data_IF_173387680865
#
_entry.id   IF_173387680865
#
_cell.length_a   1.000
_cell.length_b   1.000
_cell.length_c   1.000
_cell.angle_alpha   90.00
_cell.angle_beta   90.00
_cell.angle_gamma   90.00
#
_symmetry.space_group_name_H-M   'P 1'
#
loop_
_entity.id
_entity.type
_entity.pdbx_description
1 polymer ?
#
# COMPACT_ATOMS: atom_id res chain seq x y z
N UNK A 1 -16.13 -19.97 -23.10
CA UNK A 1 -16.22 -20.24 -22.11
C UNK A 1 -15.09 -19.52 -20.96
N UNK A 2 -15.93 -18.68 -20.39
CA UNK A 2 -14.99 -17.57 -19.45
C UNK A 2 -15.26 -17.93 -18.50
N UNK A 3 -13.97 -18.78 -17.78
CA UNK A 3 -13.91 -18.77 -16.38
C UNK A 3 -13.95 -17.71 -15.67
N UNK A 4 -15.06 -16.95 -14.80
CA UNK A 4 -15.40 -16.02 -14.03
C UNK A 4 -14.56 -17.15 -12.40
N UNK A 5 -12.79 -16.26 -12.86
CA UNK A 5 -12.07 -16.80 -11.42
C UNK A 5 -12.41 -15.63 -10.23
N UNK A 6 -13.69 -16.27 -9.23
CA UNK A 6 -14.15 -15.64 -7.79
C UNK A 6 -12.71 -15.45 -7.00
N UNK A 7 -12.00 -14.74 -7.16
CA UNK A 7 -11.05 -14.48 -6.00
C UNK A 7 -11.57 -13.60 -5.23
N UNK A 8 -12.27 -14.36 -3.80
CA UNK A 8 -12.89 -13.35 -2.93
C UNK A 8 -12.26 -12.33 -2.79
N UNK A 9 -13.21 -11.40 -2.31
CA UNK A 9 -12.97 -9.86 -1.93
C UNK A 9 -11.52 -9.75 -0.83
N UNK A 10 -11.80 -10.63 -0.03
CA UNK A 10 -10.78 -10.80 1.57
C UNK A 10 -9.28 -11.67 0.34
N UNK A 11 -9.59 -12.45 0.03
CA UNK A 11 -8.14 -12.84 -1.07
C UNK A 11 -7.52 -12.00 -1.61
N UNK A 12 -8.31 -11.29 -2.54
CA UNK A 12 -7.74 -9.96 -3.12
C UNK A 12 -7.51 -8.66 -2.58
N UNK A 13 -7.47 -8.28 -0.92
CA UNK A 13 -7.32 -7.77 -0.05
C UNK A 13 -5.34 -7.98 0.29
N UNK A 14 -5.46 -9.42 0.38
CA UNK A 14 -4.27 -10.14 0.80
C UNK A 14 -3.06 -9.92 -0.07
N UNK A 15 -3.99 -10.53 -0.79
CA UNK A 15 -2.74 -10.55 -2.42
C UNK A 15 -2.20 -9.13 -2.63
N UNK A 16 -3.16 -7.71 -2.60
CA UNK A 16 -2.74 -6.50 -2.68
C UNK A 16 -1.84 -5.76 -1.74
N UNK A 17 -1.98 -5.77 -0.64
CA UNK A 17 -0.97 -6.01 0.98
C UNK A 17 0.56 -7.21 0.10
N UNK A 18 0.60 -7.73 0.12
CA UNK A 18 1.63 -8.88 -0.57
C UNK A 18 2.62 -7.87 -1.24
N UNK A 19 1.82 -7.76 -2.33
CA UNK A 19 2.48 -7.06 -4.08
C UNK A 19 2.88 -5.75 -3.50
N UNK A 20 2.26 -4.97 -2.59
CA UNK A 20 2.46 -3.39 -2.34
C UNK A 20 3.82 -3.38 -1.54
N UNK A 21 3.75 -4.55 -0.02
CA UNK A 21 4.63 -4.65 0.44
C UNK A 21 6.10 -5.32 -0.06
N UNK A 22 5.94 -5.86 -0.92
CA UNK A 22 7.33 -6.37 -2.38
C UNK A 22 7.87 -5.32 -2.62
N UNK A 23 6.86 -4.76 -3.37
CA UNK A 23 7.36 -3.66 -4.66
C UNK A 23 8.10 -2.36 -3.37
N UNK A 24 7.18 -1.80 -2.73
CA UNK A 24 8.17 -1.32 -1.23
C UNK A 24 9.98 -1.90 -0.77
N UNK A 25 9.75 -2.93 -0.73
CA UNK A 25 11.20 -3.68 -0.42
C UNK A 25 12.16 -3.79 -1.44
N UNK A 26 11.40 -3.92 -2.95
CA UNK A 26 12.80 -3.90 -3.92
C UNK A 26 12.69 -2.77 -3.79
N UNK A 27 12.16 -1.67 -3.83
CA UNK A 27 12.57 -0.27 -4.08
C UNK A 27 13.68 0.25 -2.94
N UNK A 28 13.32 -0.33 -1.73
CA UNK A 28 14.00 -0.01 -0.85
C UNK A 28 15.62 -0.57 -0.91
N UNK A 29 15.58 -1.75 -1.24
CA UNK A 29 16.65 -2.20 -1.44
C UNK A 29 17.66 -1.80 -2.52
N UNK A 30 16.99 -1.14 -4.27
CA UNK A 30 16.89 -0.74 -5.14
C UNK A 30 17.78 0.95 -4.44
N UNK A 31 16.82 1.60 -4.21
CA UNK A 31 17.57 2.91 -3.12
C UNK A 31 19.01 2.68 -2.85
N UNK A 32 18.81 1.95 -1.51
CA UNK A 32 20.02 1.60 -0.55
C UNK A 32 21.03 1.55 -1.65
N UNK A 33 20.94 0.27 -3.07
CA UNK A 33 21.58 0.14 -3.84
C UNK A 33 22.73 1.29 -3.98
N UNK A 34 22.14 2.11 -4.87
CA UNK A 34 22.51 3.64 -5.36
C UNK A 34 23.29 4.37 -4.45
N UNK A 35 22.72 4.41 -2.98
CA UNK A 35 22.87 5.42 -2.08
C UNK A 35 24.60 4.77 -1.24
N UNK A 36 24.49 3.62 -0.97
CA UNK A 36 25.04 2.96 -0.01
C UNK A 36 26.44 1.47 -0.72
N UNK A 37 25.77 1.40 -1.76
CA UNK A 37 26.58 0.70 -2.43
C UNK A 37 26.03 -0.68 -1.98
N UNK A 38 25.36 -1.11 -1.38
CA UNK A 38 24.88 -2.26 -0.91
C UNK A 38 24.50 -3.16 -2.10
N UNK A 39 25.00 -4.77 -1.89
CA UNK A 39 24.32 -5.65 -2.66
C UNK A 39 23.65 -6.80 -1.99
N UNK A 40 23.43 -7.53 -2.61
CA UNK A 40 22.16 -8.83 -2.26
C UNK A 40 23.37 -9.82 -1.43
N UNK A 41 24.72 -9.78 -1.51
CA UNK A 41 25.92 -10.76 -0.81
C UNK A 41 25.78 -10.17 0.15
N UNK A 42 25.94 -8.92 0.78
CA UNK A 42 25.76 -7.85 2.11
C UNK A 42 24.33 -7.99 2.72
N UNK A 43 23.50 -8.05 2.34
CA UNK A 43 22.29 -8.30 2.97
C UNK A 43 22.79 -10.13 3.58
N UNK A 44 22.51 -11.00 2.40
CA UNK A 44 23.08 -12.06 2.40
C UNK A 44 23.77 -12.41 4.10
N UNK A 45 24.71 -12.05 4.35
CA UNK A 45 25.86 -11.34 5.12
C UNK A 45 25.50 -11.42 6.24
N UNK A 46 24.58 -9.75 6.49
CA UNK A 46 24.05 -9.89 7.54
C UNK A 46 23.11 -10.04 7.81
N UNK A 47 22.08 -11.22 7.22
CA UNK A 47 20.70 -11.99 7.57
C UNK A 47 21.76 -13.66 8.20
N UNK A 48 22.83 -13.68 8.05
CA UNK A 48 23.40 -15.26 7.85
C UNK A 48 22.98 -16.07 7.18
N UNK A 49 22.27 -15.78 6.26
CA UNK A 49 21.74 -16.58 5.40
C UNK A 49 22.85 -16.70 3.18
N UNK A 50 22.04 -17.51 2.91
CA UNK A 50 22.79 -17.72 1.48
C UNK A 50 22.00 -16.66 0.33
N UNK A 51 22.98 -16.18 -0.21
CA UNK A 51 22.41 -15.29 -1.11
C UNK A 51 21.24 -15.99 -2.10
N UNK A 52 20.86 -17.43 -2.58
CA UNK A 52 20.01 -17.55 -3.40
C UNK A 52 18.84 -17.22 -2.41
N UNK A 53 18.72 -17.26 -1.17
CA UNK A 53 17.72 -17.01 -0.19
C UNK A 53 17.10 -15.53 -0.58
N UNK A 54 17.76 -14.19 -0.35
CA UNK A 54 17.84 -12.87 -0.41
C UNK A 54 16.97 -13.14 -2.22
N UNK A 55 17.92 -13.50 -3.09
CA UNK A 55 17.37 -13.07 -4.57
C UNK A 55 15.93 -13.90 -4.67
N UNK A 56 15.82 -15.19 -3.98
CA UNK A 56 14.35 -15.74 -4.45
C UNK A 56 13.54 -15.24 -3.72
N UNK A 57 13.61 -14.29 -2.15
CA UNK A 57 12.64 -13.33 -1.48
C UNK A 57 12.52 -12.34 -2.39
N UNK A 58 13.54 -11.39 -2.72
CA UNK A 58 13.17 -9.92 -3.59
C UNK A 58 12.44 -10.28 -4.63
N UNK A 59 13.00 -11.31 -5.41
CA UNK A 59 12.37 -11.82 -6.94
C UNK A 59 11.09 -12.85 -7.10
N UNK A 60 10.44 -13.07 -5.96
CA UNK A 60 9.40 -14.41 -5.57
C UNK A 60 8.11 -13.27 -5.25
N UNK A 61 7.32 -13.87 -5.91
CA UNK A 61 5.86 -13.18 -5.28
C UNK A 61 5.29 -13.96 -4.49
N UNK A 62 6.34 -14.76 -3.82
CA UNK A 62 5.83 -15.05 -2.26
C UNK A 62 5.36 -14.40 -1.16
N UNK A 63 4.33 -15.15 -0.53
CA UNK A 63 4.15 -14.43 0.92
C UNK A 63 4.55 -14.66 1.77
N UNK A 64 5.94 -13.44 2.31
CA UNK A 64 6.72 -13.35 3.45
C UNK A 64 6.09 -12.81 4.67
N UNK A 65 6.96 -13.49 5.85
CA UNK A 65 6.48 -13.25 7.32
C UNK A 65 7.00 -11.64 7.34
N UNK A 66 5.79 -11.17 8.66
CA UNK A 66 6.51 -9.77 9.03
C UNK A 66 7.67 -9.72 9.68
N UNK A 67 8.39 -11.40 10.30
CA UNK A 67 9.58 -11.13 10.84
C UNK A 67 10.24 -11.00 10.18
N UNK A 68 10.49 -11.53 8.75
CA UNK A 68 10.96 -11.72 7.83
C UNK A 68 11.44 -10.20 7.05
N UNK A 69 10.05 -9.08 7.13
CA UNK A 69 10.33 -7.92 6.19
C UNK A 69 11.01 -6.92 6.85
N UNK A 70 10.82 -7.59 9.23
CA UNK A 70 11.81 -6.41 9.57
C UNK A 70 13.34 -6.46 9.69
N UNK A 71 13.58 -8.04 9.41
CA UNK A 71 14.88 -8.65 9.34
C UNK A 71 15.78 -7.83 8.05
N UNK A 72 15.22 -7.98 7.01
CA UNK A 72 15.30 -6.94 5.58
C UNK A 72 15.83 -5.56 6.51
N UNK A 73 14.67 -4.90 6.80
CA UNK A 73 14.69 -3.17 7.14
C UNK A 73 15.87 -3.10 8.07
N UNK A 74 15.96 -3.78 8.86
CA UNK A 74 17.11 -3.84 9.62
C UNK A 74 18.52 -4.10 9.52
N UNK A 75 18.89 -5.25 8.15
CA UNK A 75 20.04 -5.39 7.44
C UNK A 75 20.47 -4.34 6.68
N UNK A 76 19.16 -3.06 5.75
CA UNK A 76 19.47 -2.05 5.38
C UNK A 76 19.39 -0.87 5.97
N UNK A 77 19.16 -1.00 7.38
CA UNK A 77 19.20 0.19 8.16
C UNK A 77 18.18 1.18 7.95
N UNK A 78 17.33 0.38 7.84
CA UNK A 78 15.59 0.98 7.78
C UNK A 78 14.59 0.88 8.62
N UNK A 79 13.86 2.39 9.34
CA UNK A 79 12.61 1.93 9.48
C UNK A 79 11.27 1.37 8.80
N UNK A 80 10.37 0.51 9.41
CA UNK A 80 9.18 0.35 8.97
C UNK A 80 8.01 1.39 9.75
N UNK A 81 7.31 2.14 8.77
CA UNK A 81 6.09 2.53 8.70
C UNK A 81 5.06 2.07 8.19
N UNK A 82 4.07 1.22 9.63
CA UNK A 82 2.26 0.84 8.97
C UNK A 82 1.38 1.27 9.18
N UNK A 83 0.42 1.87 8.36
CA UNK A 83 -0.72 2.76 8.77
C UNK A 83 -2.00 2.32 7.71
N UNK A 84 -2.95 1.90 9.01
CA UNK A 84 -3.99 1.65 8.39
C UNK A 84 -5.11 2.42 7.86
N UNK A 85 -5.79 2.82 6.80
CA UNK A 85 -6.51 4.11 6.34
C UNK A 85 -8.36 3.35 6.37
N UNK A 86 -8.98 4.45 6.61
CA UNK A 86 -10.23 4.02 6.31
C UNK A 86 -10.34 3.87 5.22
N UNK A 87 -11.48 2.97 4.71
CA UNK A 87 -11.92 2.92 3.15
C UNK A 87 -13.19 3.97 3.15
N UNK A 88 -12.72 4.99 2.33
CA UNK A 88 -13.84 5.92 1.76
C UNK A 88 -14.52 5.35 0.68
N UNK A 89 -16.00 5.04 1.31
CA UNK A 89 -16.59 4.91 0.41
C UNK A 89 -17.43 5.18 -0.97
N UNK A 90 -16.95 6.67 -1.11
CA UNK A 90 -17.14 7.46 -1.99
C UNK A 90 -16.24 7.53 -3.13
N UNK A 91 -16.28 6.76 -3.89
CA UNK A 91 -15.68 6.66 -5.08
C UNK A 91 -17.23 6.68 -6.24
N UNK A 92 -17.43 8.02 -6.24
CA UNK A 92 -18.55 8.98 -6.70
C UNK A 92 -17.75 10.23 -7.08
N UNK A 93 -17.41 10.37 -8.15
CA UNK A 93 -16.51 11.50 -8.47
C UNK A 93 -15.09 11.49 -8.70
N UNK A 94 -15.13 10.96 -10.88
CA UNK A 94 -13.65 11.21 -11.27
C UNK A 94 -14.26 10.96 -12.87
N UNK A 95 -15.42 11.55 -13.38
CA UNK A 95 -16.06 10.68 -14.85
C UNK A 95 -16.68 11.73 -14.94
N UNK A 96 -17.03 12.88 -14.89
CA UNK A 96 -17.84 13.74 -15.86
C UNK A 96 -17.14 15.12 -15.94
N UNK A 97 -16.36 14.61 -17.28
CA UNK A 97 -15.88 16.03 -17.64
C UNK A 97 -16.84 16.79 -18.50
N UNK A 98 -17.12 17.98 -18.10
CA UNK A 98 -18.18 18.99 -18.28
C UNK A 98 -18.67 20.02 -17.64
N UNK A 99 -17.92 20.89 -17.33
CA UNK A 99 -17.79 22.21 -16.65
C UNK A 99 -18.55 22.42 -15.37
N UNK A 100 -18.26 22.90 -14.14
CA UNK A 100 -18.82 23.44 -12.73
C UNK A 100 -17.89 23.09 -11.78
N UNK A 101 -16.74 23.70 -11.08
CA UNK A 101 -16.16 23.63 -10.15
C UNK A 101 -17.48 24.32 -8.67
N UNK A 102 -17.10 23.67 -7.83
CA UNK A 102 -17.74 24.08 -6.91
C UNK A 102 -19.13 23.00 -6.43
N UNK A 103 -19.35 21.91 -5.46
CA UNK A 103 -19.24 22.44 -3.98
C UNK A 103 -18.94 21.01 -3.26
N UNK A 104 -18.07 21.31 -2.34
CA UNK A 104 -18.26 20.08 -0.98
C UNK A 104 -18.15 21.11 -0.44
N UNK A 105 -18.83 20.70 1.28
CA UNK A 105 -20.22 20.19 1.38
C UNK A 105 -21.49 21.00 2.14
N UNK A 106 -22.35 20.96 1.17
CA UNK A 106 -23.04 21.91 1.93
C UNK A 106 -24.19 20.89 3.39
N UNK A 107 -23.62 19.69 3.14
CA UNK A 107 -24.83 18.98 4.43
C UNK A 107 -24.31 19.22 5.77
N UNK A 108 -24.42 20.78 6.44
CA UNK A 108 -24.16 21.06 7.50
C UNK A 108 -24.92 22.67 8.05
N UNK A 109 -25.96 23.00 7.32
CA UNK A 109 -26.51 24.54 7.70
C UNK A 109 -28.06 24.25 7.22
N UNK A 110 -29.12 23.23 7.50
CA UNK A 110 -29.79 23.42 7.47
C UNK A 110 -31.06 22.92 8.30
N UNK A 111 -30.76 23.22 9.21
CA UNK A 111 -31.46 23.04 10.24
C UNK A 111 -32.14 24.46 10.96
N UNK A 112 -31.88 25.16 10.75
CA UNK A 112 -32.04 26.53 11.65
C UNK A 112 -33.13 27.93 10.76
N UNK A 113 -33.40 28.03 9.72
CA UNK A 113 -34.15 28.54 8.71
C UNK A 113 -35.11 28.81 8.34
N UNK A 114 -36.12 27.37 8.65
CA UNK A 114 -37.33 27.10 8.72
C UNK A 114 -38.38 27.81 9.83
N UNK A 115 -38.14 28.50 10.95
CA UNK A 115 -39.27 28.89 11.71
C UNK A 115 -39.25 30.89 11.79
N UNK A 116 -39.01 31.21 10.85
CA UNK A 116 -39.38 32.72 10.98
C UNK A 116 -39.50 33.09 9.87
N UNK A 117 -40.97 33.05 8.99
CA UNK A 117 -41.72 33.84 8.07
C UNK A 117 -43.40 33.32 8.17
N UNK A 118 -43.69 33.08 9.49
CA UNK A 118 -45.32 32.90 9.43
C UNK A 118 -45.78 32.80 10.94
N UNK A 119 -45.67 34.11 11.73
CA UNK A 119 -46.37 34.34 12.66
C UNK A 119 -45.78 36.41 13.33
#
# INVERSE_FOLDING_TARGET
>A
MSYLFEIGSRRRKTSRLIGMVRDELVRAFVHEKVKSNISQDDLANKLDVHKSVVSRDLNSGVNMSLSKIADYAWAMDLDIVFKLKQKNENTYEASYDGEQSAIAPHLAVLDDIEQLEDA
#
